data_IF_996542367121
#
_entry.id   IF_996542367121
#
_cell.length_a   1.000
_cell.length_b   1.000
_cell.length_c   1.000
_cell.angle_alpha   90.00
_cell.angle_beta   90.00
_cell.angle_gamma   90.00
#
_symmetry.space_group_name_H-M   'P 1'
#
loop_
_entity.id
_entity.type
_entity.pdbx_description
1 polymer ?
#
# COMPACT_ATOMS: atom_id res chain seq x y z
N UNK A 1 13.66 22.07 8.61
CA UNK A 1 12.69 22.28 7.53
C UNK A 1 11.31 21.79 7.48
N UNK A 2 10.13 22.28 7.35
CA UNK A 2 8.39 22.20 7.80
C UNK A 2 8.23 20.95 6.30
N UNK A 3 7.52 19.90 7.01
CA UNK A 3 6.88 18.67 6.47
C UNK A 3 5.42 18.56 6.41
N UNK A 4 4.95 18.46 5.60
CA UNK A 4 3.32 18.45 4.86
C UNK A 4 3.01 16.85 5.21
N UNK A 5 2.63 15.88 6.02
CA UNK A 5 1.91 14.46 5.33
C UNK A 5 0.78 14.35 4.92
N UNK A 6 0.40 14.09 3.67
CA UNK A 6 -1.37 13.96 3.46
C UNK A 6 -1.38 12.18 3.57
N UNK A 7 -2.77 12.06 4.28
CA UNK A 7 -3.11 11.00 4.49
C UNK A 7 -3.64 10.76 5.90
N UNK A 8 -3.98 9.64 6.30
CA UNK A 8 -4.90 9.54 7.83
C UNK A 8 -4.56 8.09 8.33
N UNK A 9 -3.87 6.81 7.30
CA UNK A 9 -3.92 5.88 7.88
C UNK A 9 -2.47 5.29 8.70
N UNK A 10 -2.17 3.80 8.67
CA UNK A 10 -1.26 3.29 9.44
C UNK A 10 0.12 3.16 8.49
N UNK A 11 -0.23 3.53 7.41
CA UNK A 11 1.55 3.59 6.35
C UNK A 11 1.74 5.36 6.74
N UNK A 12 0.94 5.86 6.77
CA UNK A 12 1.15 7.35 6.81
C UNK A 12 2.26 7.59 8.14
N UNK A 13 1.58 6.73 9.06
CA UNK A 13 1.81 6.88 10.78
C UNK A 13 3.27 6.24 10.44
N UNK A 14 3.24 5.46 9.59
CA UNK A 14 5.40 4.72 8.84
C UNK A 14 5.90 5.68 8.60
N UNK A 15 5.84 6.69 7.81
CA UNK A 15 6.10 7.71 6.71
C UNK A 15 6.01 8.66 8.03
N UNK A 16 5.11 9.12 8.45
CA UNK A 16 5.59 10.08 9.92
C UNK A 16 6.95 9.83 11.12
N UNK A 17 6.82 8.84 11.44
CA UNK A 17 7.50 8.42 12.07
C UNK A 17 9.16 8.05 11.69
N UNK A 18 9.33 7.77 10.30
CA UNK A 18 10.64 7.86 9.43
C UNK A 18 10.82 9.32 9.47
N UNK A 19 10.29 9.93 9.08
CA UNK A 19 9.96 11.91 8.71
C UNK A 19 11.15 12.72 10.50
N UNK A 20 9.85 11.56 10.83
CA UNK A 20 10.80 12.52 12.31
C UNK A 20 12.03 12.15 13.16
N UNK A 21 12.56 10.72 12.04
CA UNK A 21 13.97 10.66 12.57
C UNK A 21 14.83 11.38 11.62
N UNK A 22 14.56 12.22 11.02
CA UNK A 22 15.46 13.00 9.87
C UNK A 22 16.10 14.34 10.91
N UNK A 23 16.95 14.49 10.90
CA UNK A 23 17.49 15.50 11.58
C UNK A 23 17.66 16.78 11.09
N UNK A 24 17.19 16.76 9.50
CA UNK A 24 16.46 17.95 8.95
C UNK A 24 15.17 18.93 9.23
N UNK A 25 14.09 17.88 9.75
CA UNK A 25 12.77 18.25 9.95
C UNK A 25 12.67 18.77 10.98
N UNK A 26 12.44 19.87 11.29
CA UNK A 26 12.01 20.69 12.52
C UNK A 26 10.34 20.88 12.63
N UNK A 27 9.11 20.52 11.99
CA UNK A 27 7.96 20.08 12.24
C UNK A 27 7.43 19.54 11.28
N UNK A 28 6.48 18.63 11.46
CA UNK A 28 5.39 17.91 10.88
C UNK A 28 4.26 18.31 10.87
N UNK A 29 3.60 18.70 9.97
CA UNK A 29 2.41 18.18 10.07
C UNK A 29 1.39 17.29 9.21
N UNK A 30 0.68 16.51 9.48
CA UNK A 30 -0.44 15.34 8.71
C UNK A 30 -1.98 15.81 8.69
N UNK A 31 -2.30 16.07 7.29
CA UNK A 31 -3.65 15.83 7.10
C UNK A 31 -4.86 15.14 6.41
N UNK A 32 -5.67 14.18 6.63
CA UNK A 32 -5.89 14.80 8.35
C UNK A 32 -5.20 14.07 9.54
N UNK A 33 -4.24 13.06 9.52
CA UNK A 33 -3.66 12.34 10.59
C UNK A 33 -4.51 11.48 11.48
N UNK A 34 -4.27 11.25 12.16
CA UNK A 34 -5.04 10.18 13.08
C UNK A 34 -4.55 10.38 14.68
N UNK A 35 -4.77 9.63 16.04
CA UNK A 35 -4.81 10.37 16.85
C UNK A 35 -3.13 9.70 17.66
N UNK A 36 -2.56 8.18 16.48
CA UNK A 36 -1.73 8.10 16.84
C UNK A 36 -0.33 9.00 16.01
N UNK A 37 -0.88 9.25 15.05
CA UNK A 37 0.09 10.78 14.55
C UNK A 37 0.00 11.91 14.93
N UNK A 38 -1.03 11.99 15.85
CA UNK A 38 -0.77 13.42 16.65
C UNK A 38 0.35 13.37 17.58
N UNK A 39 0.68 12.00 18.14
CA UNK A 39 2.21 12.43 19.14
C UNK A 39 3.53 12.63 18.20
N UNK A 40 3.48 12.63 17.09
CA UNK A 40 4.71 13.09 16.49
C UNK A 40 4.67 13.99 15.38
N UNK A 41 3.55 14.39 15.20
CA UNK A 41 2.59 15.38 13.93
C UNK A 41 1.83 16.68 14.66
N UNK A 42 1.63 17.57 13.90
CA UNK A 42 0.29 18.65 14.36
C UNK A 42 -0.59 18.03 13.15
N UNK A 43 -1.67 17.47 13.76
CA UNK A 43 -2.49 16.66 12.78
C UNK A 43 -3.78 18.24 12.39
N UNK A 44 -3.84 18.33 10.63
CA UNK A 44 -4.82 19.09 10.57
C UNK A 44 -6.12 19.05 9.82
N UNK A 45 -7.47 19.39 10.41
CA UNK A 45 -8.14 18.78 10.05
C UNK A 45 -8.94 19.09 8.37
N UNK A 46 -8.01 18.89 7.68
CA UNK A 46 -8.27 19.13 6.15
C UNK A 46 -8.03 17.89 5.68
N UNK A 47 -9.17 16.96 4.72
CA UNK A 47 -9.09 16.09 4.16
C UNK A 47 -8.16 16.03 2.38
N UNK A 48 -8.06 14.73 2.33
CA UNK A 48 -6.81 14.61 1.19
C UNK A 48 -7.49 15.13 0.10
N UNK A 49 -8.21 14.82 -0.31
CA UNK A 49 -8.86 15.32 -1.39
C UNK A 49 -9.35 16.85 -1.69
N UNK A 50 -8.96 17.61 -0.53
CA UNK A 50 -9.38 19.39 -0.71
C UNK A 50 -8.01 19.55 -0.88
N UNK A 51 -8.03 19.94 -1.99
CA UNK A 51 -6.78 20.17 -2.95
C UNK A 51 -6.65 21.84 -2.50
N UNK A 52 -7.68 22.68 -2.80
CA UNK A 52 -7.21 23.85 -2.83
C UNK A 52 -6.90 24.64 -0.84
N UNK A 53 -7.46 23.92 -0.09
CA UNK A 53 -7.01 23.87 1.00
C UNK A 53 -5.85 23.27 1.69
N UNK A 54 -5.59 22.18 1.04
CA UNK A 54 -3.88 21.97 1.53
C UNK A 54 -2.70 22.60 0.55
N UNK A 55 -3.22 23.40 -0.79
CA UNK A 55 -2.21 24.25 -1.01
C UNK A 55 -2.47 25.52 0.14
N UNK A 56 -3.26 25.98 0.15
CA UNK A 56 -3.58 27.69 0.98
C UNK A 56 -2.77 27.22 2.30
N UNK A 57 -2.80 26.16 3.10
CA UNK A 57 -2.32 25.65 4.22
C UNK A 57 -0.78 25.93 4.22
N UNK A 58 -0.43 24.73 2.90
CA UNK A 58 1.17 25.14 2.64
C UNK A 58 1.88 26.11 2.32
N UNK A 59 1.03 26.88 1.79
CA UNK A 59 1.65 28.61 1.29
C UNK A 59 1.93 29.37 2.87
N UNK A 60 0.92 29.17 3.67
CA UNK A 60 0.52 29.52 5.19
C UNK A 60 1.99 29.28 5.64
N UNK A 61 2.02 28.35 6.28
CA UNK A 61 2.64 27.77 6.80
C UNK A 61 4.02 27.69 6.44
N UNK A 62 4.41 28.10 4.98
CA UNK A 62 5.75 27.32 4.44
C UNK A 62 6.42 26.12 4.36
N UNK A 63 5.52 25.27 4.51
CA UNK A 63 5.84 24.29 3.92
C UNK A 63 7.27 23.35 2.70
N UNK A 64 8.06 23.00 3.50
CA UNK A 64 9.12 22.84 2.32
C UNK A 64 8.78 21.75 1.43
N UNK A 65 8.38 20.64 2.22
CA UNK A 65 8.18 19.22 1.48
C UNK A 65 6.90 18.81 1.81
N UNK A 66 6.26 18.28 0.29
CA UNK A 66 4.93 17.74 0.88
C UNK A 66 5.13 16.21 0.65
N UNK A 67 4.57 15.35 1.51
CA UNK A 67 4.43 13.86 0.97
C UNK A 67 3.38 13.29 0.92
N UNK A 68 2.96 12.87 -0.13
CA UNK A 68 1.54 12.45 -0.57
C UNK A 68 1.45 10.35 -0.21
N UNK A 69 0.25 10.38 0.90
CA UNK A 69 0.71 8.77 1.15
C UNK A 69 -0.61 7.60 0.57
N UNK A 70 -1.50 8.91 0.26
CA UNK A 70 -2.87 8.02 -0.39
C UNK A 70 -2.90 7.77 -1.91
N UNK A 71 -3.50 7.05 -2.51
CA UNK A 71 -3.98 6.52 -3.98
C UNK A 71 -4.75 7.79 -4.41
N UNK A 72 -5.95 7.97 -3.96
CA UNK A 72 -7.26 9.10 -4.29
C UNK A 72 -6.50 10.20 -4.56
N UNK A 73 -5.64 11.09 -3.69
CA UNK A 73 -5.41 12.37 -4.18
C UNK A 73 -4.31 12.29 -5.35
N UNK A 74 -3.52 11.43 -4.88
CA UNK A 74 -2.38 10.92 -6.43
C UNK A 74 -3.50 10.70 -8.01
N UNK A 75 -4.70 9.69 -7.96
CA UNK A 75 -4.94 9.53 -8.64
C UNK A 75 -5.91 11.28 -9.46
N UNK A 76 -6.25 11.67 -8.29
CA UNK A 76 -6.94 12.64 -8.21
C UNK A 76 -6.28 14.12 -8.84
N UNK A 77 -4.82 13.92 -9.16
CA UNK A 77 -3.81 14.86 -9.47
C UNK A 77 -3.46 15.47 -8.80
N UNK A 78 -3.32 15.96 -7.14
CA UNK A 78 -2.68 16.29 -6.29
C UNK A 78 -1.58 17.05 -6.24
N UNK A 79 -0.71 16.36 -6.98
CA UNK A 79 0.73 16.53 -7.29
C UNK A 79 1.21 17.65 -8.19
N UNK A 80 -0.19 17.30 -9.34
CA UNK A 80 0.06 18.13 -10.74
C UNK A 80 -0.31 19.71 -9.80
N UNK A 81 -1.42 19.86 -9.32
CA UNK A 81 -2.05 21.26 -8.42
C UNK A 81 -0.67 21.73 -7.90
N UNK A 82 0.05 20.95 -6.73
CA UNK A 82 1.10 21.57 -6.07
C UNK A 82 2.37 21.88 -6.83
N UNK A 83 2.46 21.47 -7.77
CA UNK A 83 3.60 21.79 -8.66
C UNK A 83 3.42 23.04 -9.52
N UNK A 84 2.26 23.31 -9.65
CA UNK A 84 1.70 24.54 -10.73
C UNK A 84 1.94 25.72 -9.64
N UNK A 85 1.38 25.36 -8.58
CA UNK A 85 1.78 26.20 -7.46
C UNK A 85 3.25 26.67 -6.62
N UNK A 86 4.23 25.81 -7.30
CA UNK A 86 5.80 26.09 -6.91
C UNK A 86 5.65 25.32 -5.42
N UNK A 87 4.85 24.50 -5.49
CA UNK A 87 5.21 23.74 -4.22
C UNK A 87 6.03 22.06 -4.65
N UNK A 88 7.05 21.87 -3.43
CA UNK A 88 7.83 20.99 -3.57
C UNK A 88 6.96 19.42 -3.18
N UNK A 89 6.73 18.83 -3.85
CA UNK A 89 5.48 17.21 -3.37
C UNK A 89 6.10 16.01 -4.14
N UNK A 90 6.12 15.18 -3.12
CA UNK A 90 6.70 13.79 -3.19
C UNK A 90 5.65 12.98 -3.93
N UNK A 91 5.59 11.85 -4.90
CA UNK A 91 4.52 11.59 -5.36
C UNK A 91 4.43 11.68 -7.29
N UNK A 92 3.78 10.80 -7.99
CA UNK A 92 3.32 10.76 -9.11
C UNK A 92 2.55 11.71 -9.40
N UNK A 93 3.18 12.36 -10.58
CA UNK A 93 1.85 13.00 -11.23
C UNK A 93 0.42 12.34 -11.60
N UNK A 94 -0.82 13.24 -12.16
CA UNK A 94 -2.12 12.23 -12.19
C UNK A 94 -1.38 11.44 -13.97
N UNK A 95 -0.61 11.85 -14.94
CA UNK A 95 -0.72 11.30 -15.84
C UNK A 95 0.21 9.55 -15.23
N UNK A 96 0.93 9.92 -14.39
CA UNK A 96 1.45 8.54 -14.10
C UNK A 96 0.46 7.50 -12.57
N UNK A 97 -0.06 8.38 -12.28
CA UNK A 97 -0.31 7.46 -10.91
C UNK A 97 -1.50 6.76 -11.83
N UNK A 98 -1.87 6.42 -12.98
CA UNK A 98 -2.72 6.36 -13.60
C UNK A 98 -2.47 4.24 -13.33
N UNK A 99 -1.21 4.06 -13.62
CA UNK A 99 -0.53 2.62 -13.20
C UNK A 99 -1.25 1.88 -12.24
N UNK A 100 -1.98 2.71 -11.12
CA UNK A 100 -2.50 2.31 -10.17
C UNK A 100 -4.39 2.61 -9.99
N UNK A 101 -4.84 3.68 -10.94
CA UNK A 101 -5.79 4.04 -10.79
C UNK A 101 -6.17 3.36 -12.62
N UNK A 102 -5.93 2.57 -13.16
CA UNK A 102 -6.56 1.74 -14.15
C UNK A 102 -5.87 0.44 -14.22
N UNK A 103 -6.52 -0.32 -13.98
CA UNK A 103 -6.05 -1.63 -14.25
C UNK A 103 -6.14 -2.21 -15.47
N UNK A 104 -6.94 -1.72 -16.71
CA UNK A 104 -6.69 -1.95 -17.94
C UNK A 104 -5.32 -0.89 -18.91
N UNK A 105 -5.18 0.26 -17.86
CA UNK A 105 -4.19 0.73 -18.41
C UNK A 105 -2.46 -0.43 -18.08
N UNK A 106 -2.88 -0.73 -16.90
CA UNK A 106 -1.42 -1.02 -16.77
C UNK A 106 -1.33 -2.30 -17.40
N UNK A 107 -2.13 -3.48 -17.15
CA UNK A 107 -2.50 -4.12 -18.20
C UNK A 107 -1.80 -4.12 -19.59
N UNK A 108 -2.29 -3.01 -20.27
CA UNK A 108 -1.95 -2.77 -21.58
C UNK A 108 -0.55 -2.62 -21.50
N UNK A 109 0.17 -2.31 -20.68
CA UNK A 109 1.24 -1.23 -20.57
C UNK A 109 2.12 -2.19 -20.76
N UNK A 110 2.02 -3.47 -19.77
CA UNK A 110 2.91 -4.54 -19.68
C UNK A 110 2.92 -5.63 -21.02
N UNK A 111 1.66 -5.83 -21.73
CA UNK A 111 1.69 -6.29 -22.61
C UNK A 111 2.19 -6.04 -23.66
N UNK A 112 2.18 -4.45 -23.97
CA UNK A 112 3.39 -3.75 -24.81
C UNK A 112 4.48 -3.95 -24.86
N UNK A 113 5.07 -4.18 -23.75
CA UNK A 113 7.05 -3.84 -23.27
C UNK A 113 7.06 -4.79 -23.10
N UNK A 114 6.41 -5.99 -22.99
CA UNK A 114 6.51 -8.03 -22.73
C UNK A 114 6.99 -7.44 -21.36
N UNK A 115 6.31 -6.95 -20.24
CA UNK A 115 6.74 -7.43 -18.74
C UNK A 115 5.50 -8.61 -18.31
N UNK A 116 6.23 -9.76 -18.09
CA UNK A 116 5.03 -10.24 -17.39
C UNK A 116 3.96 -10.57 -16.30
N UNK A 117 3.08 -10.46 -17.34
CA UNK A 117 1.50 -10.96 -16.06
C UNK A 117 0.97 -11.78 -16.35
N UNK A 118 -0.18 -11.97 -15.87
CA UNK A 118 -1.14 -13.26 -16.32
C UNK A 118 -1.50 -12.44 -17.53
N UNK A 119 -2.03 -13.26 -18.55
CA UNK A 119 -2.79 -13.54 -19.71
C UNK A 119 -3.99 -12.56 -19.31
N UNK A 120 -4.74 -11.92 -20.16
CA UNK A 120 -5.74 -10.96 -19.79
C UNK A 120 -6.39 -10.72 -21.02
N UNK A 121 -8.08 -10.50 -20.85
CA UNK A 121 -8.85 -9.04 -21.65
C UNK A 121 -9.25 -7.98 -21.69
N UNK A 122 -9.95 -7.06 -21.93
CA UNK A 122 -10.53 -6.19 -21.29
C UNK A 122 -12.06 -5.78 -22.20
N UNK A 123 -13.10 -5.27 -21.37
CA UNK A 123 -14.08 -5.45 -21.64
C UNK A 123 -14.65 -3.96 -20.59
N UNK A 124 -15.54 -2.89 -21.97
CA UNK A 124 -16.78 -2.31 -22.03
C UNK A 124 -17.86 -2.45 -21.91
N UNK A 125 -18.47 -3.64 -22.29
CA UNK A 125 -19.31 -4.14 -23.20
C UNK A 125 -19.62 -5.67 -21.53
N UNK A 126 -20.47 -5.74 -21.29
CA UNK A 126 -21.32 -7.03 -20.30
C UNK A 126 -21.55 -8.12 -21.31
N UNK A 127 -21.80 -8.24 -22.65
CA UNK A 127 -22.12 -9.24 -23.36
C UNK A 127 -20.81 -9.66 -23.44
N UNK A 128 -19.94 -8.66 -24.58
CA UNK A 128 -18.89 -9.62 -24.85
C UNK A 128 -18.14 -10.48 -23.30
N UNK A 129 -17.98 -9.96 -22.46
CA UNK A 129 -17.20 -10.15 -21.24
C UNK A 129 -17.98 -11.53 -21.02
N UNK A 130 -18.96 -12.15 -21.17
CA UNK A 130 -19.77 -12.97 -20.95
C UNK A 130 -19.71 -14.07 -21.91
N UNK A 131 -19.55 -13.65 -23.31
CA UNK A 131 -19.04 -14.48 -24.08
C UNK A 131 -18.16 -15.07 -24.31
N UNK A 132 -17.13 -14.45 -23.71
CA UNK A 132 -15.76 -14.45 -23.48
C UNK A 132 -15.49 -15.95 -22.94
N UNK A 133 -16.38 -15.87 -21.32
CA UNK A 133 -16.37 -16.35 -20.70
C UNK A 133 -16.49 -17.69 -20.52
N UNK A 134 -17.25 -17.94 -21.63
CA UNK A 134 -17.83 -19.09 -22.09
C UNK A 134 -16.74 -20.59 -22.62
N UNK A 135 -15.75 -19.93 -23.24
CA UNK A 135 -14.54 -20.44 -23.50
C UNK A 135 -13.47 -20.46 -22.41
N UNK A 136 -13.40 -19.72 -21.36
CA UNK A 136 -12.31 -19.48 -20.45
C UNK A 136 -12.41 -20.63 -19.37
N UNK A 137 -11.07 -20.68 -19.26
CA UNK A 137 -10.83 -21.40 -17.57
C UNK A 137 -11.11 -21.35 -16.75
N UNK A 138 -11.69 -22.47 -15.57
CA UNK A 138 -11.77 -21.37 -14.53
C UNK A 138 -10.56 -22.28 -13.58
N UNK A 139 -10.63 -21.74 -12.48
CA UNK A 139 -10.99 -20.59 -11.63
C UNK A 139 -10.09 -19.25 -12.64
N UNK A 140 -10.87 -17.80 -12.72
CA UNK A 140 -10.67 -16.93 -13.45
C UNK A 140 -10.93 -15.13 -12.49
N UNK A 141 -9.90 -14.15 -12.85
CA UNK A 141 -10.41 -13.28 -12.23
C UNK A 141 -11.07 -12.44 -13.09
N UNK A 142 -11.96 -11.65 -12.27
CA UNK A 142 -12.61 -10.78 -12.47
C UNK A 142 -12.07 -9.02 -12.25
N UNK A 143 -11.76 -8.56 -12.25
CA UNK A 143 -11.44 -7.04 -12.06
C UNK A 143 -11.77 -5.55 -12.52
N UNK A 144 -12.51 -4.81 -11.76
CA UNK A 144 -12.85 -3.49 -12.02
C UNK A 144 -11.88 -2.62 -12.11
N UNK A 145 -12.04 -1.63 -13.14
CA UNK A 145 -10.98 -0.72 -13.46
C UNK A 145 -10.95 0.53 -12.50
N UNK A 146 -10.00 1.27 -12.09
CA UNK A 146 -10.31 2.15 -11.11
C UNK A 146 -9.97 1.44 -9.36
N UNK A 147 -9.73 2.27 -8.61
CA UNK A 147 -9.30 2.17 -7.41
C UNK A 147 -9.89 1.09 -6.44
N UNK A 148 -11.35 1.06 -6.51
CA UNK A 148 -12.44 0.29 -5.86
C UNK A 148 -12.32 -0.10 -4.70
N UNK A 149 -11.48 0.55 -3.54
CA UNK A 149 -10.90 0.46 -2.20
C UNK A 149 -10.33 -0.85 -2.40
N UNK A 150 -9.82 -1.59 -3.28
CA UNK A 150 -9.34 -3.25 -3.13
C UNK A 150 -10.00 -4.39 -3.23
N UNK A 151 -11.49 -3.95 -3.03
CA UNK A 151 -12.72 -4.62 -3.36
C UNK A 151 -13.72 -4.63 -4.63
N UNK A 152 -13.05 -4.30 -5.41
CA UNK A 152 -13.34 -4.82 -7.14
C UNK A 152 -12.43 -5.60 -7.72
N UNK A 153 -12.05 -7.11 -6.95
CA UNK A 153 -11.46 -7.88 -7.37
C UNK A 153 -12.11 -9.34 -6.95
N UNK A 154 -12.44 -10.22 -8.30
CA UNK A 154 -13.66 -11.59 -7.69
C UNK A 154 -12.33 -12.42 -8.15
N UNK A 155 -12.61 -13.52 -7.72
CA UNK A 155 -11.93 -14.75 -7.70
C UNK A 155 -13.12 -15.93 -7.92
N UNK A 156 -13.31 -16.03 -9.37
CA UNK A 156 -14.40 -16.81 -9.44
C UNK A 156 -14.12 -18.62 -10.00
N UNK A 157 -14.30 -19.32 -9.33
CA UNK A 157 -14.27 -21.01 -9.40
C UNK A 157 -15.02 -21.66 -10.27
N UNK A 158 -16.46 -20.87 -10.46
CA UNK A 158 -17.15 -21.59 -11.91
C UNK A 158 -17.56 -20.64 -12.66
N UNK A 159 -18.45 -21.17 -13.86
CA UNK A 159 -18.64 -20.31 -15.13
C UNK A 159 -19.87 -19.47 -14.13
N UNK A 160 -20.44 -19.90 -13.00
CA UNK A 160 -22.04 -19.20 -12.99
C UNK A 160 -21.36 -17.88 -12.13
N UNK A 161 -20.01 -18.36 -11.56
CA UNK A 161 -19.81 -17.10 -10.59
C UNK A 161 -18.93 -15.97 -11.56
N UNK A 162 -18.50 -16.71 -11.87
CA UNK A 162 -17.91 -15.47 -13.33
C UNK A 162 -19.04 -14.68 -14.01
N UNK A 163 -19.78 -15.36 -14.59
CA UNK A 163 -21.23 -14.72 -15.29
C UNK A 163 -21.61 -13.41 -14.11
N UNK A 164 -22.22 -14.25 -12.89
CA UNK A 164 -21.86 -13.24 -11.58
C UNK A 164 -21.85 -12.07 -11.43
N UNK A 165 -20.52 -12.30 -11.24
CA UNK A 165 -19.37 -11.45 -11.59
C UNK A 165 -19.32 -10.12 -12.29
N UNK A 166 -19.30 -10.18 -13.62
CA UNK A 166 -19.67 -9.36 -14.68
C UNK A 166 -21.28 -8.63 -14.49
N UNK A 167 -21.71 -9.62 -14.03
CA UNK A 167 -23.40 -8.59 -13.72
C UNK A 167 -22.87 -7.82 -12.76
N UNK A 168 -22.82 -8.03 -11.63
CA UNK A 168 -22.29 -7.37 -10.11
C UNK A 168 -21.35 -6.10 -10.50
N UNK A 169 -20.17 -6.27 -11.11
CA UNK A 169 -19.23 -5.19 -11.71
C UNK A 169 -19.71 -4.22 -12.91
N UNK A 170 -20.30 -4.86 -14.08
CA UNK A 170 -20.55 -4.28 -14.68
C UNK A 170 -22.19 -3.23 -15.34
N UNK A 171 -23.18 -4.70 -14.32
CA UNK A 171 -24.56 -4.15 -14.57
C UNK A 171 -24.90 -3.86 -13.83
N UNK A 172 -24.91 -4.14 -12.73
CA UNK A 172 -25.22 -3.40 -11.22
C UNK A 172 -24.50 -2.08 -10.78
N UNK A 173 -23.06 -2.41 -11.60
CA UNK A 173 -22.03 -0.97 -11.46
C UNK A 173 -21.68 -0.92 -9.41
N UNK A 174 -21.44 -1.91 -8.80
CA UNK A 174 -21.54 -2.30 -7.41
C UNK A 174 -20.07 -1.47 -7.01
N UNK A 175 -19.36 -1.49 -7.78
CA UNK A 175 -18.23 -0.13 -8.19
C UNK A 175 -18.03 0.90 -8.73
N UNK A 176 -19.12 1.26 -8.84
CA UNK A 176 -19.49 2.73 -9.49
C UNK A 176 -19.35 2.81 -10.73
N UNK A 177 -18.41 4.00 -11.40
CA UNK A 177 -17.62 3.92 -12.19
C UNK A 177 -16.69 3.32 -12.88
N UNK A 178 -15.91 2.56 -11.83
CA UNK A 178 -14.83 1.07 -11.76
C UNK A 178 -14.85 0.22 -12.86
N UNK A 179 -16.86 0.33 -12.55
CA UNK A 179 -17.31 -1.24 -13.69
C UNK A 179 -17.89 -0.78 -14.89
N UNK A 180 -17.43 0.18 -15.44
CA UNK A 180 -17.47 0.72 -16.73
C UNK A 180 -16.50 0.20 -17.39
N UNK A 181 -15.14 -0.38 -17.07
CA UNK A 181 -14.71 -1.33 -17.89
C UNK A 181 -14.36 -2.83 -16.85
N UNK A 182 -14.12 -3.23 -17.39
CA UNK A 182 -13.66 -4.54 -16.46
C UNK A 182 -12.27 -5.26 -17.25
N UNK A 183 -11.18 -6.09 -16.47
CA UNK A 183 -10.42 -6.95 -16.89
C UNK A 183 -10.89 -8.29 -16.33
N UNK A 184 -10.53 -9.22 -17.29
CA UNK A 184 -10.53 -10.77 -17.30
C UNK A 184 -9.62 -11.24 -17.52
N UNK A 185 -8.91 -11.59 -16.48
CA UNK A 185 -7.60 -12.41 -16.34
C UNK A 185 -7.49 -13.69 -15.64
N UNK A 186 -6.28 -14.33 -16.44
CA UNK A 186 -6.05 -15.64 -15.43
C UNK A 186 -5.81 -15.99 -14.15
N UNK A 187 -6.39 -17.00 -13.57
CA UNK A 187 -5.56 -17.03 -12.04
C UNK A 187 -4.36 -17.80 -12.23
N UNK A 188 -3.36 -17.10 -11.28
CA UNK A 188 -1.93 -17.17 -11.26
C UNK A 188 -2.09 -18.43 -10.22
N UNK A 189 -1.12 -18.94 -9.99
CA UNK A 189 -0.82 -19.81 -8.79
C UNK A 189 0.36 -19.70 -8.03
N UNK A 190 0.72 -19.25 -6.72
CA UNK A 190 2.51 -19.12 -6.40
C UNK A 190 2.51 -18.46 -5.46
N UNK A 191 3.38 -18.07 -4.81
CA UNK A 191 3.44 -17.13 -3.55
C UNK A 191 3.51 -15.74 -3.84
N UNK A 192 2.62 -14.81 -3.20
CA UNK A 192 2.63 -13.44 -3.18
C UNK A 192 3.88 -12.88 -2.20
N UNK A 193 4.60 -11.47 -3.27
CA UNK A 193 5.41 -11.12 -2.39
C UNK A 193 4.99 -9.53 -3.35
N UNK A 194 5.39 -8.43 -1.85
CA UNK A 194 5.27 -7.22 -2.58
C UNK A 194 6.76 -6.74 -2.41
N UNK A 195 7.34 -6.02 -3.36
CA UNK A 195 8.13 -5.00 -3.46
C UNK A 195 7.94 -3.47 -3.81
N UNK A 196 8.44 -3.05 -2.97
CA UNK A 196 8.47 -1.62 -2.81
C UNK A 196 9.82 -0.60 -3.79
N UNK A 197 9.51 0.39 -4.11
CA UNK A 197 10.05 0.46 -4.97
C UNK A 197 10.33 2.33 -4.98
N UNK A 198 11.78 3.13 -4.46
CA UNK A 198 11.57 4.55 -5.15
C UNK A 198 12.31 5.08 -6.72
N UNK A 199 11.24 5.85 -7.37
CA UNK A 199 11.67 6.05 -8.78
C UNK A 199 11.65 7.52 -8.65
N UNK A 200 12.33 8.20 -9.59
CA UNK A 200 12.84 9.25 -9.85
C UNK A 200 12.47 9.45 -11.64
N UNK A 201 11.37 8.83 -12.01
CA UNK A 201 11.48 9.37 -13.86
C UNK A 201 12.13 8.16 -14.55
N UNK A 202 13.32 7.71 -13.94
CA UNK A 202 14.29 6.87 -15.07
C UNK A 202 15.36 5.91 -14.26
N UNK A 203 15.90 6.75 -12.75
CA UNK A 203 15.85 5.15 -11.58
C UNK A 203 15.16 5.05 -10.71
N UNK A 204 15.51 3.71 -10.50
CA UNK A 204 14.68 3.00 -9.24
C UNK A 204 15.72 2.95 -8.58
N UNK A 205 14.94 2.83 -6.91
CA UNK A 205 15.68 1.95 -5.80
C UNK A 205 14.77 1.27 -5.48
N UNK A 206 15.36 -0.37 -5.12
CA UNK A 206 14.09 -1.18 -4.48
C UNK A 206 14.69 -1.36 -3.01
N UNK A 207 13.08 -1.23 -2.42
CA UNK A 207 13.39 -1.42 -1.14
C UNK A 207 13.28 -2.87 -0.56
N UNK A 208 13.19 -3.65 0.26
CA UNK A 208 13.48 -4.97 1.27
C UNK A 208 12.40 -5.56 1.02
N UNK A 209 12.10 -6.79 0.41
CA UNK A 209 10.81 -7.56 0.24
C UNK A 209 9.93 -7.06 1.16
N UNK A 210 8.64 -7.68 1.15
CA UNK A 210 7.13 -8.17 2.39
C UNK A 210 6.27 -9.00 1.76
N UNK A 211 5.97 -9.73 2.58
CA UNK A 211 4.75 -10.63 2.13
C UNK A 211 3.70 -10.35 2.99
N UNK A 212 2.23 -10.17 2.99
CA UNK A 212 1.47 -9.88 2.94
C UNK A 212 0.44 -10.88 3.76
N UNK A 213 -0.60 -10.64 3.72
CA UNK A 213 -1.87 -11.82 4.24
C UNK A 213 -3.11 -10.68 4.41
N UNK A 214 -3.19 -11.38 3.06
CA UNK A 214 -5.19 -10.51 2.04
C UNK A 214 -6.03 -11.23 3.26
N UNK A 215 -6.48 -12.07 3.40
CA UNK A 215 -7.50 -12.93 4.35
C UNK A 215 -7.86 -12.49 5.59
N UNK A 216 -9.16 -11.85 5.42
CA UNK A 216 -9.33 -12.11 7.04
C UNK A 216 -9.38 -12.93 8.54
N UNK A 217 -8.84 -13.89 7.56
CA UNK A 217 -9.48 -15.00 9.07
C UNK A 217 -8.34 -15.99 8.70
N UNK A 218 -7.69 -16.58 9.80
CA UNK A 218 -6.78 -17.49 9.99
C UNK A 218 -7.12 -18.55 9.04
N UNK A 219 -5.62 -19.79 8.41
CA UNK A 219 -6.02 -20.49 7.13
C UNK A 219 -6.08 -19.80 5.65
N UNK A 220 -5.83 -18.74 5.39
CA UNK A 220 -6.35 -17.50 4.44
C UNK A 220 -7.84 -18.02 4.13
N UNK A 221 -8.55 -17.65 5.41
CA UNK A 221 -9.66 -17.86 4.78
C UNK A 221 -10.80 -16.54 4.47
N UNK A 222 -12.09 -16.40 4.46
CA UNK A 222 -12.72 -15.24 4.77
C UNK A 222 -12.64 -14.35 3.19
N UNK A 223 -12.94 -12.98 3.71
CA UNK A 223 -13.21 -12.01 2.29
C UNK A 223 -11.47 -11.64 2.21
N UNK A 224 -11.51 -11.34 1.13
CA UNK A 224 -9.79 -9.97 0.89
C UNK A 224 -10.31 -8.55 1.84
N UNK A 225 -9.00 -8.23 2.04
CA UNK A 225 -9.01 -6.93 2.87
C UNK A 225 -7.84 -6.81 2.32
N UNK A 226 -7.74 -5.22 3.30
CA UNK A 226 -6.49 -4.57 2.60
C UNK A 226 -4.66 -5.11 3.20
N UNK A 227 -5.21 -5.75 4.20
CA UNK A 227 -4.04 -7.28 4.53
C UNK A 227 -4.10 -6.69 6.31
N UNK A 228 -4.17 -8.20 6.79
CA UNK A 228 -4.28 -8.11 8.06
C UNK A 228 -2.69 -8.38 8.56
N UNK A 229 -1.65 -8.45 8.14
CA UNK A 229 -0.27 -8.30 8.74
C UNK A 229 0.23 -8.54 7.58
N UNK A 230 2.09 -8.30 7.77
CA UNK A 230 2.91 -8.35 7.07
C UNK A 230 4.34 -8.93 7.96
N UNK A 231 5.27 -9.28 6.81
CA UNK A 231 6.34 -9.30 7.65
C UNK A 231 7.65 -9.24 6.05
N UNK A 232 9.05 -8.51 6.73
CA UNK A 232 10.20 -8.32 5.92
C UNK A 232 11.22 -8.75 6.27
N UNK A 233 12.39 -9.26 5.34
CA UNK A 233 12.27 -9.60 4.28
C UNK A 233 11.62 -10.71 4.07
N UNK A 234 11.26 -10.90 2.52
CA UNK A 234 10.62 -12.25 2.56
C UNK A 234 11.38 -13.23 2.08
N UNK A 235 11.48 -14.12 2.73
CA UNK A 235 12.67 -15.24 2.77
C UNK A 235 12.64 -16.24 1.11
N UNK A 236 11.37 -15.88 0.36
CA UNK A 236 10.73 -16.40 -0.66
C UNK A 236 11.20 -15.73 -2.06
N UNK A 237 11.85 -14.13 -1.58
CA UNK A 237 12.53 -12.99 -2.69
C UNK A 237 13.99 -13.34 -2.66
N UNK A 238 14.47 -14.47 -3.66
CA UNK A 238 15.76 -15.11 -3.77
C UNK A 238 16.21 -13.86 -4.54
N UNK A 239 17.67 -14.16 -4.29
CA UNK A 239 18.65 -13.13 -5.52
C UNK A 239 18.14 -13.54 -6.57
N UNK A 240 18.00 -15.31 -7.44
CA UNK A 240 17.06 -15.00 -9.12
C UNK A 240 16.22 -14.71 -8.40
N UNK A 241 15.20 -14.58 -7.65
CA UNK A 241 14.28 -13.61 -8.14
C UNK A 241 14.07 -11.96 -8.38
N UNK A 242 15.18 -11.49 -7.56
CA UNK A 242 15.60 -9.88 -7.88
C UNK A 242 16.15 -9.93 -9.07
N UNK A 243 17.14 -10.37 -9.19
CA UNK A 243 17.84 -10.41 -10.79
C UNK A 243 16.69 -10.24 -11.65
N UNK A 244 15.89 -11.22 -11.76
CA UNK A 244 15.26 -11.53 -12.54
C UNK A 244 13.87 -10.34 -12.69
N UNK A 245 13.54 -10.11 -11.82
CA UNK A 245 12.78 -8.59 -11.19
C UNK A 245 13.07 -7.68 -11.93
N UNK A 246 14.62 -7.30 -11.83
CA UNK A 246 15.27 -6.41 -11.86
C UNK A 246 15.59 -6.10 -13.40
N UNK A 247 15.89 -7.27 -14.06
CA UNK A 247 15.83 -7.17 -15.61
C UNK A 247 14.59 -7.09 -16.22
N UNK A 248 13.54 -7.76 -16.01
CA UNK A 248 12.09 -7.82 -16.99
C UNK A 248 10.90 -7.14 -16.25
N UNK A 249 11.22 -6.81 -14.80
CA UNK A 249 9.73 -6.27 -14.23
C UNK A 249 10.11 -4.55 -13.86
N UNK A 250 11.00 -4.27 -13.15
CA UNK A 250 11.24 -3.17 -12.50
C UNK A 250 11.63 -1.96 -13.45
N UNK A 251 13.24 -1.92 -13.68
CA UNK A 251 13.31 -0.97 -14.97
C UNK A 251 12.43 -1.06 -16.04
N UNK A 252 12.02 -2.08 -16.52
CA UNK A 252 10.80 -1.79 -17.72
C UNK A 252 9.92 -1.21 -17.69
N UNK A 253 9.33 -1.66 -16.40
CA UNK A 253 7.99 -0.90 -16.10
C UNK A 253 8.21 0.77 -15.99
N UNK A 254 9.31 1.28 -15.70
CA UNK A 254 10.11 2.40 -15.58
C UNK A 254 10.58 3.36 -16.52
N UNK A 255 10.92 2.20 -17.33
CA UNK A 255 11.47 3.01 -19.35
C UNK A 255 10.06 3.11 -19.93
N UNK A 256 9.05 1.77 -19.80
CA UNK A 256 7.54 1.65 -20.37
C UNK A 256 6.66 3.10 -19.83
N UNK A 257 6.96 3.44 -18.82
CA UNK A 257 6.07 5.06 -18.50
C UNK A 257 6.24 6.13 -18.88
N UNK A 258 7.85 5.93 -18.61
CA UNK A 258 8.38 7.44 -19.67
C UNK A 258 8.56 7.27 -21.15
N UNK A 259 8.52 6.23 -22.08
CA UNK A 259 8.14 5.93 -23.50
C UNK A 259 6.68 6.71 -23.18
N UNK A 260 5.46 6.26 -22.57
CA UNK A 260 4.96 6.52 -23.05
C UNK A 260 4.30 8.14 -22.79
N UNK A 261 5.46 9.04 -22.08
CA UNK A 261 4.99 10.19 -21.91
C UNK A 261 4.27 10.60 -20.54
N UNK A 262 4.62 9.43 -19.45
CA UNK A 262 4.22 9.53 -18.55
C UNK A 262 5.15 9.69 -17.11
N UNK A 263 6.09 9.99 -17.38
CA UNK A 263 6.95 9.24 -16.27
C UNK A 263 6.97 9.72 -14.97
N UNK A 264 7.59 8.55 -13.84
CA UNK A 264 6.67 8.23 -12.79
C UNK A 264 7.42 8.89 -11.71
N UNK A 265 7.35 9.37 -11.10
CA UNK A 265 7.93 9.88 -9.74
C UNK A 265 7.58 9.67 -8.21
N UNK A 266 7.91 8.83 -7.25
CA UNK A 266 7.53 8.58 -6.23
C UNK A 266 7.95 6.68 -5.81
N UNK A 267 6.67 5.98 -5.21
CA UNK A 267 7.23 4.74 -4.96
C UNK A 267 5.93 4.29 -5.95
N UNK A 268 6.76 2.98 -6.64
CA UNK A 268 5.89 2.21 -7.42
C UNK A 268 6.23 0.77 -6.76
N UNK A 269 4.60 0.17 -6.23
CA UNK A 269 4.72 -1.26 -5.36
C UNK A 269 4.02 -1.89 -6.54
N UNK A 270 4.88 -3.14 -6.47
CA UNK A 270 5.12 -4.22 -7.37
C UNK A 270 4.00 -5.59 -6.53
N UNK A 271 2.97 -5.75 -6.52
CA UNK A 271 2.72 -6.80 -6.18
C UNK A 271 2.87 -8.14 -7.01
N UNK A 272 3.81 -8.61 -6.89
CA UNK A 272 4.60 -10.42 -7.62
C UNK A 272 3.52 -11.40 -7.36
N UNK A 273 3.69 -12.34 -8.01
CA UNK A 273 3.30 -13.36 -8.13
C UNK A 273 4.60 -14.26 -8.76
N UNK A 274 4.81 -15.22 -7.46
CA UNK A 274 5.81 -16.35 -7.72
C UNK A 274 5.53 -17.37 -7.95
N UNK A 275 5.27 -16.92 -9.89
CA UNK A 275 4.77 -18.38 -10.39
C UNK A 275 5.74 -19.89 -10.49
N UNK A 276 5.11 -21.02 -10.80
CA UNK A 276 6.45 -22.17 -11.23
C UNK A 276 6.49 -21.94 -12.55
N UNK A 277 6.81 -20.03 -13.65
CA UNK A 277 6.95 -19.90 -14.78
C UNK A 277 8.05 -18.99 -14.41
N UNK A 278 8.01 -18.32 -12.70
CA UNK A 278 8.85 -17.33 -12.96
C UNK A 278 8.03 -16.12 -11.79
N UNK A 279 8.59 -14.94 -11.99
CA UNK A 279 7.57 -13.66 -11.19
C UNK A 279 6.90 -13.26 -12.43
N UNK A 280 6.29 -12.91 -11.79
CA UNK A 280 4.94 -12.26 -12.79
C UNK A 280 4.34 -10.79 -11.78
N UNK A 281 4.30 -9.99 -12.49
CA UNK A 281 3.11 -9.06 -11.93
C UNK A 281 1.69 -9.41 -11.90
N UNK A 282 1.25 -8.90 -10.42
CA UNK A 282 -0.02 -9.34 -10.07
C UNK A 282 -0.98 -8.04 -10.32
N UNK A 283 -0.09 -6.88 -9.35
CA UNK A 283 -0.82 -5.49 -9.80
C UNK A 283 0.48 -4.64 -9.27
N UNK A 284 -0.08 -3.34 -9.73
CA UNK A 284 1.03 -1.81 -9.29
C UNK A 284 -0.09 -1.32 -8.16
N UNK A 285 0.49 -0.39 -7.65
CA UNK A 285 0.34 0.71 -6.95
C UNK A 285 1.00 1.73 -7.14
N UNK A 286 0.72 3.22 -7.05
CA UNK A 286 1.42 4.52 -7.25
C UNK A 286 1.82 5.26 -6.00
N UNK A 287 2.02 4.22 -4.85
CA UNK A 287 2.25 4.52 -3.48
C UNK A 287 2.82 3.39 -2.33
N UNK A 288 3.04 3.89 -1.24
CA UNK A 288 3.81 3.10 -0.26
C UNK A 288 2.53 1.53 -0.32
N UNK A 289 3.08 0.79 0.32
CA UNK A 289 1.32 -0.19 0.75
C UNK A 289 1.16 -0.39 2.18
N UNK A 290 0.63 -0.81 2.46
CA UNK A 290 -0.41 -0.62 3.60
C UNK A 290 -0.80 -2.30 3.94
N UNK A 291 -0.28 -3.21 4.49
CA UNK A 291 0.77 -2.87 6.03
C UNK A 291 2.45 -2.68 5.44
N UNK A 292 2.72 -2.68 4.39
CA UNK A 292 4.16 -3.06 3.59
C UNK A 292 5.16 -1.84 4.56
N UNK A 293 4.89 -0.39 4.49
CA UNK A 293 4.97 0.07 4.86
C UNK A 293 5.79 0.05 6.87
N UNK A 294 4.94 -0.78 7.24
CA UNK A 294 4.81 -0.73 8.75
C UNK A 294 5.89 -1.56 9.03
N UNK A 295 6.85 -2.44 7.55
CA UNK A 295 7.61 -3.35 8.10
C UNK A 295 8.89 -3.16 7.32
N UNK A 296 8.61 -2.19 6.18
CA UNK A 296 9.83 -1.78 5.35
C UNK A 296 10.29 -0.70 5.86
N UNK A 297 9.51 0.67 6.50
CA UNK A 297 10.35 1.56 7.03
C UNK A 297 11.15 1.66 7.85
N UNK A 298 10.65 1.11 9.06
CA UNK A 298 11.44 0.38 9.85
C UNK A 298 12.51 0.18 9.83
N UNK A 299 13.13 -1.00 9.14
CA UNK A 299 14.10 -1.09 8.81
C UNK A 299 15.54 -0.47 7.64
N UNK A 300 14.35 0.52 7.22
CA UNK A 300 15.38 1.65 6.27
C UNK A 300 16.42 2.34 6.95
N UNK A 301 18.08 2.26 6.41
CA UNK A 301 18.92 3.35 7.21
C UNK A 301 18.83 4.35 6.46
N UNK A 302 18.37 4.65 5.52
CA UNK A 302 18.85 5.98 4.90
C UNK A 302 17.50 6.94 5.78
N UNK A 303 17.80 8.10 5.96
CA UNK A 303 17.39 9.25 5.73
C UNK A 303 15.79 9.75 4.66
N UNK A 304 14.74 9.18 5.21
CA UNK A 304 13.60 9.53 4.27
C UNK A 304 13.34 10.38 3.17
N UNK A 305 13.33 11.43 4.15
CA UNK A 305 13.91 12.88 3.34
C UNK A 305 15.05 12.92 2.01
N UNK A 306 16.13 12.35 2.23
CA UNK A 306 17.16 12.71 1.73
C UNK A 306 16.55 11.60 0.32
N UNK A 307 16.45 10.55 1.01
CA UNK A 307 16.04 9.73 -0.77
C UNK A 307 14.13 10.22 -1.69
N UNK A 308 13.61 11.15 -0.70
CA UNK A 308 12.29 11.33 -1.15
C UNK A 308 12.49 12.91 -2.02
N UNK A 309 13.99 13.71 -1.71
CA UNK A 309 14.16 14.73 -2.15
C UNK A 309 14.79 14.42 -3.89
N UNK A 310 15.70 13.27 -3.26
CA UNK A 310 16.58 12.88 -4.99
C UNK A 310 15.43 12.33 -5.74
N UNK A 311 14.27 11.51 -5.49
CA UNK A 311 13.23 11.27 -6.26
C UNK A 311 12.66 12.47 -7.17
N UNK A 312 12.45 13.52 -6.07
CA UNK A 312 11.78 14.55 -6.84
C UNK A 312 12.80 15.34 -7.61
N UNK A 313 13.88 15.76 -7.57
CA UNK A 313 15.17 16.49 -8.37
C UNK A 313 16.05 15.51 -9.13
N UNK A 314 15.59 14.68 -9.74
CA UNK A 314 15.89 13.25 -10.54
C UNK A 314 17.36 13.18 -10.24
N UNK A 315 17.52 12.51 -8.85
CA UNK A 315 18.89 12.36 -8.62
C UNK A 315 19.12 11.40 -7.59
N UNK A 316 18.18 10.02 -7.78
CA UNK A 316 18.13 9.05 -7.04
C UNK A 316 19.29 7.89 -7.38
N UNK A 317 20.25 8.16 -8.74
CA UNK A 317 21.19 7.52 -9.30
C UNK A 317 22.35 7.90 -7.86
N UNK A 318 22.62 9.02 -7.28
CA UNK A 318 23.45 9.03 -6.03
C UNK A 318 22.85 8.69 -4.92
N UNK A 319 21.93 8.26 -4.52
CA UNK A 319 21.10 7.43 -3.62
C UNK A 319 21.36 6.11 -3.37
N UNK A 320 22.29 5.27 -2.64
CA UNK A 320 22.73 3.89 -2.02
C UNK A 320 21.57 3.70 -0.85
N UNK A 321 20.81 3.25 -1.43
CA UNK A 321 19.38 2.68 0.05
C UNK A 321 19.62 1.18 0.63
N UNK A 322 19.78 1.20 1.39
CA UNK A 322 20.43 0.50 2.54
C UNK A 322 19.10 -0.11 3.78
N UNK A 323 19.19 -0.99 4.07
CA UNK A 323 18.47 -1.31 5.26
C UNK A 323 18.94 -2.17 6.49
N UNK A 324 18.82 -2.70 7.62
CA UNK A 324 19.19 -3.32 8.54
C UNK A 324 19.26 -4.55 8.08
N UNK A 325 19.97 -5.19 8.88
CA UNK A 325 20.03 -6.67 8.57
C UNK A 325 19.53 -7.89 9.56
N UNK A 326 17.95 -6.97 9.77
CA UNK A 326 17.34 -7.31 10.70
C UNK A 326 16.26 -7.54 10.11
N UNK A 327 15.34 -8.00 10.74
CA UNK A 327 13.35 -8.50 10.32
C UNK A 327 12.87 -7.54 11.01
N UNK A 328 11.20 -7.71 10.32
CA UNK A 328 10.06 -6.64 10.86
C UNK A 328 8.69 -7.65 10.74
N UNK A 329 7.81 -7.69 11.72
CA UNK A 329 6.63 -8.27 11.33
C UNK A 329 5.25 -8.12 11.94
N UNK A 330 4.35 -7.08 11.27
CA UNK A 330 3.62 -6.53 11.68
C UNK A 330 2.06 -7.17 12.24
N UNK A 331 1.21 -7.17 12.81
CA UNK A 331 0.20 -8.20 12.85
C UNK A 331 -0.86 -6.74 13.53
N UNK A 332 -1.96 -6.75 11.89
CA UNK A 332 -3.17 -5.90 12.26
C UNK A 332 -4.07 -6.29 13.33
N UNK A 333 -4.34 -5.09 14.12
CA UNK A 333 -5.22 -5.42 14.79
C UNK A 333 -6.52 -4.59 14.58
N UNK A 334 -7.31 -5.28 14.04
CA UNK A 334 -8.99 -5.01 13.51
C UNK A 334 -9.90 -4.68 14.51
N UNK A 335 -11.57 -4.09 14.03
CA UNK A 335 -12.52 -4.29 14.74
C UNK A 335 -12.98 -5.27 14.16
N UNK A 336 -13.50 -5.97 14.91
CA UNK A 336 -14.18 -7.74 14.20
C UNK A 336 -15.74 -7.11 13.22
N UNK A 337 -15.87 -8.06 12.42
CA UNK A 337 -16.79 -7.49 11.37
C UNK A 337 -15.95 -6.81 10.04
N UNK A 338 -14.87 -6.41 10.57
CA UNK A 338 -13.85 -6.01 9.08
C UNK A 338 -13.55 -7.09 8.45
N UNK A 339 -13.80 -6.92 6.80
CA UNK A 339 -13.93 -5.57 5.94
C UNK A 339 -15.92 -5.14 5.91
N UNK A 340 -16.62 -6.25 6.70
CA UNK A 340 -17.93 -5.56 5.92
C UNK A 340 -18.40 -4.30 6.84
N UNK A 341 -18.52 -5.15 8.10
CA UNK A 341 -19.27 -4.12 8.71
C UNK A 341 -18.80 -3.96 10.13
N UNK A 342 -18.61 -3.17 11.04
CA UNK A 342 -18.17 -2.83 12.45
C UNK A 342 -18.64 -1.94 13.15
N UNK A 343 -18.54 -1.93 14.75
CA UNK A 343 -18.50 -0.31 15.29
C UNK A 343 -17.22 0.15 15.83
N UNK A 344 -17.47 1.60 16.39
CA UNK A 344 -16.19 2.40 16.02
C UNK A 344 -17.08 2.95 17.98
N UNK A 345 -15.76 3.42 18.13
CA UNK A 345 -15.88 4.53 19.34
C UNK A 345 -15.02 3.69 20.85
N UNK A 346 -14.65 2.36 20.30
CA UNK A 346 -14.19 1.73 21.55
C UNK A 346 -12.77 2.29 22.15
N UNK A 347 -12.73 2.93 23.27
CA UNK A 347 -11.33 3.10 24.21
C UNK A 347 -10.26 1.97 23.78
N UNK A 348 -9.28 2.73 23.36
CA UNK A 348 -8.31 1.69 23.59
C UNK A 348 -6.98 2.29 24.74
N UNK A 349 -7.24 0.60 25.07
CA UNK A 349 -5.89 0.82 26.40
C UNK A 349 -4.63 0.18 26.20
N UNK A 350 -3.19 0.73 26.93
CA UNK A 350 -2.49 -0.41 26.51
C UNK A 350 -1.36 0.44 25.99
N UNK A 351 -1.59 1.41 25.31
CA UNK A 351 -1.12 1.96 24.29
C UNK A 351 0.34 2.40 24.67
N UNK A 352 0.65 3.22 25.96
CA UNK A 352 1.63 3.76 26.64
C UNK A 352 2.97 2.89 26.94
N UNK A 353 2.98 1.37 26.56
CA UNK A 353 3.82 0.43 26.69
C UNK A 353 4.87 -0.14 25.87
N UNK A 354 3.88 0.99 24.49
CA UNK A 354 5.57 1.25 23.36
C UNK A 354 6.20 2.35 23.85
N UNK A 355 5.93 3.34 24.76
CA UNK A 355 6.86 4.63 25.18
C UNK A 355 8.13 3.60 25.19
N UNK A 356 9.29 4.25 24.63
CA UNK A 356 10.23 4.14 25.02
C UNK A 356 11.14 2.75 24.66
N UNK A 357 10.55 2.41 23.39
CA UNK A 357 10.85 1.05 22.85
C UNK A 357 11.20 0.99 21.53
N UNK A 358 12.41 0.77 21.06
CA UNK A 358 12.56 0.94 20.19
C UNK A 358 12.94 -0.14 19.00
N UNK A 359 12.74 -1.25 19.57
CA UNK A 359 12.10 -2.60 19.01
C UNK A 359 11.03 -2.92 18.52
N UNK A 360 9.75 -1.96 19.20
CA UNK A 360 8.08 -2.17 18.54
C UNK A 360 7.89 -0.96 18.14
N UNK A 361 6.81 -1.06 17.62
CA UNK A 361 5.98 0.01 17.23
C UNK A 361 4.47 -0.03 17.28
N UNK A 362 3.69 1.17 17.52
CA UNK A 362 2.43 0.67 17.49
C UNK A 362 1.57 1.85 16.39
N UNK A 363 1.44 1.24 14.97
CA UNK A 363 1.28 2.17 13.93
C UNK A 363 -0.31 2.61 13.98
N UNK A 364 -1.07 3.63 14.13
CA UNK A 364 -1.98 3.99 14.25
C UNK A 364 -2.72 3.71 12.96
N UNK A 365 -3.85 2.67 12.34
CA UNK A 365 -4.63 3.00 11.31
C UNK A 365 -6.27 3.76 11.92
N UNK A 366 -7.04 3.09 11.63
CA UNK A 366 -8.10 3.46 11.97
C UNK A 366 -8.47 3.77 13.69
N UNK A 367 -7.88 5.42 14.26
CA UNK A 367 -8.08 5.37 15.41
C UNK A 367 -8.41 7.27 15.42
N UNK A 368 -9.09 7.80 16.83
CA UNK A 368 -9.50 8.93 16.60
C UNK A 368 -9.56 9.59 18.54
N UNK A 369 -9.58 10.90 18.70
CA UNK A 369 -9.49 11.63 19.85
C UNK A 369 -11.25 11.44 19.69
N UNK A 370 -11.59 10.83 21.29
CA UNK A 370 -13.17 10.92 21.46
C UNK A 370 -13.43 12.45 22.04
N UNK A 371 -14.78 12.56 22.81
CA UNK A 371 -14.89 14.21 23.16
C UNK A 371 -14.31 14.54 24.74
N UNK A 372 -13.85 13.13 25.37
CA UNK A 372 -13.36 13.20 26.60
C UNK A 372 -11.39 13.25 25.51
N UNK A 373 -10.88 13.21 24.73
CA UNK A 373 -9.67 13.07 24.29
C UNK A 373 -9.01 12.02 24.87
N UNK A 374 -10.23 10.49 25.17
CA UNK A 374 -9.33 9.33 24.90
C UNK A 374 -9.03 9.03 22.94
N UNK A 375 -7.87 8.05 23.28
CA UNK A 375 -7.78 7.63 21.71
C UNK A 375 -9.15 6.36 21.59
N UNK A 376 -10.02 6.06 20.73
CA UNK A 376 -10.61 5.38 20.23
C UNK A 376 -10.83 4.78 19.21
N UNK A 377 -11.51 3.48 18.44
CA UNK A 377 -11.50 2.70 17.26
C UNK A 377 -12.25 4.16 16.51
N UNK A 378 -11.71 4.08 15.27
CA UNK A 378 -12.68 4.94 13.94
C UNK A 378 -11.97 3.89 13.02
N UNK A 379 -12.36 2.72 12.28
CA UNK A 379 -12.08 2.14 11.59
C UNK A 379 -11.83 0.70 11.47
N UNK A 380 -11.81 -0.03 10.24
CA UNK A 380 -11.99 -1.73 9.93
C UNK A 380 -10.19 -1.91 10.49
N UNK A 381 -9.74 -1.75 9.97
CA UNK A 381 -7.79 -1.96 10.68
C UNK A 381 -7.31 -0.89 11.40
N UNK A 382 -7.71 -1.05 12.64
CA UNK A 382 -7.20 0.00 13.94
C UNK A 382 -5.84 0.51 14.01
N UNK A 383 -5.18 -0.64 14.27
CA UNK A 383 -3.57 -0.45 14.81
C UNK A 383 -2.45 -1.68 14.04
N UNK A 384 -1.57 -1.33 13.46
CA UNK A 384 -0.62 -1.94 13.25
C UNK A 384 0.50 -2.27 13.98
N UNK A 385 0.80 -3.16 14.77
CA UNK A 385 1.14 -3.95 15.57
C UNK A 385 3.21 -4.52 15.00
N UNK A 386 3.66 -3.69 15.27
CA UNK A 386 5.14 -3.65 14.14
C UNK A 386 6.21 -4.60 15.61
N UNK A 387 6.96 -5.48 15.04
CA UNK A 387 8.61 -5.68 16.21
C UNK A 387 9.17 -5.79 15.01
N UNK A 388 10.47 -5.65 15.40
CA UNK A 388 12.09 -6.26 14.78
C UNK A 388 12.52 -7.08 15.42
N UNK A 389 12.89 -7.90 14.78
CA UNK A 389 14.42 -8.68 15.19
C UNK A 389 15.33 -9.07 14.96
N UNK A 390 16.46 -9.86 15.36
CA UNK A 390 17.61 -10.28 14.56
C UNK A 390 17.08 -11.17 13.02
N UNK A 391 16.00 -11.68 13.20
CA UNK A 391 14.94 -12.94 12.06
C UNK A 391 13.58 -12.48 12.04
N UNK A 392 13.22 -12.98 11.45
CA UNK A 392 11.78 -13.06 11.11
C UNK A 392 10.74 -13.86 12.66
N UNK A 393 11.14 -15.18 12.88
CA UNK A 393 10.71 -15.61 14.33
C UNK A 393 10.87 -14.75 15.27
N UNK A 394 11.83 -14.62 15.56
CA UNK A 394 12.23 -13.57 17.04
C UNK A 394 11.23 -12.64 16.67
N UNK A 395 11.16 -11.65 15.50
CA UNK A 395 10.41 -9.92 15.15
C UNK A 395 8.86 -11.00 15.31
N UNK A 396 8.13 -12.21 14.88
CA UNK A 396 6.96 -12.17 14.92
C UNK A 396 6.78 -12.68 16.58
N UNK A 397 7.57 -13.68 16.94
CA UNK A 397 7.15 -13.84 18.17
C UNK A 397 7.15 -12.39 19.55
N UNK A 398 7.60 -11.48 19.34
CA UNK A 398 8.08 -10.20 19.43
C UNK A 398 6.65 -9.39 19.58
N UNK A 399 6.05 -9.30 17.84
CA UNK A 399 5.07 -8.63 17.71
C UNK A 399 3.86 -9.52 18.56
N UNK A 400 3.64 -10.90 18.16
CA UNK A 400 2.58 -11.29 18.74
C UNK A 400 2.00 -10.84 20.25
N UNK A 401 3.66 -10.80 21.07
CA UNK A 401 3.59 -10.25 22.55
C UNK A 401 3.10 -9.51 22.82
N UNK A 402 3.47 -8.28 21.88
CA UNK A 402 3.15 -6.98 21.78
C UNK A 402 1.71 -6.96 21.75
N UNK A 403 0.70 -7.56 20.71
CA UNK A 403 -0.01 -7.71 20.86
C UNK A 403 -1.08 -7.87 21.97
N UNK A 404 -0.76 -8.14 22.85
CA UNK A 404 -1.22 -9.04 24.02
C UNK A 404 -0.95 -7.03 24.81
N UNK A 405 -0.48 -6.03 24.81
CA UNK A 405 -0.52 -5.10 25.48
C UNK A 405 -1.63 -4.26 25.47
N UNK A 406 -1.93 -4.27 24.40
CA UNK A 406 -3.30 -2.91 23.85
C UNK A 406 -4.59 -3.88 23.59
N UNK A 407 -5.81 -3.39 24.14
CA UNK A 407 -6.79 -3.96 24.04
C UNK A 407 -8.09 -2.80 23.70
N UNK A 408 -9.24 -3.26 23.17
CA UNK A 408 -10.68 -3.23 22.46
C UNK A 408 -11.71 -3.64 22.25
N UNK A 409 -12.74 -3.40 22.58
CA UNK A 409 -13.74 -4.22 23.35
C UNK A 409 -14.21 -5.22 22.19
N UNK A 410 -14.10 -5.02 20.45
CA UNK A 410 -14.00 -5.91 19.41
C UNK A 410 -13.34 -5.87 18.51
N UNK A 411 -12.10 -6.28 19.64
CA UNK A 411 -10.57 -6.64 18.45
C UNK A 411 -10.28 -7.86 18.21
N UNK A 412 -9.84 -7.65 16.88
CA UNK A 412 -9.81 -8.96 16.21
C UNK A 412 -8.53 -9.05 15.15
N UNK A 413 -7.67 -10.11 15.35
CA UNK A 413 -6.76 -10.18 14.59
C UNK A 413 -6.69 -11.61 14.12
N UNK A 414 -5.68 -12.02 13.22
CA UNK A 414 -4.97 -13.45 12.49
C UNK A 414 -4.43 -13.76 13.54
N UNK A 415 -4.05 -15.17 13.88
CA UNK A 415 -2.96 -16.01 14.56
C UNK A 415 -2.05 -16.38 14.05
N UNK A 416 -1.87 -16.49 12.39
CA UNK A 416 -0.88 -16.83 11.84
C UNK A 416 -0.36 -16.16 10.86
N UNK A 417 -0.05 -14.91 11.23
CA UNK A 417 0.58 -13.77 10.27
C UNK A 417 2.02 -14.81 10.58
N UNK A 418 2.70 -15.06 9.26
CA UNK A 418 3.75 -14.89 8.75
C UNK A 418 3.90 -16.18 9.26
N UNK A 419 3.22 -17.48 8.65
CA UNK A 419 3.34 -18.68 8.97
C UNK A 419 4.36 -19.30 8.07
N UNK A 420 4.21 -18.92 7.01
CA UNK A 420 5.45 -19.33 5.92
C UNK A 420 6.71 -19.13 6.06
N UNK A 421 6.74 -17.96 6.84
CA UNK A 421 8.40 -18.25 7.94
C UNK A 421 8.55 -20.14 7.92
N UNK A 422 7.84 -20.71 8.76
CA UNK A 422 8.41 -21.68 9.13
C UNK A 422 8.49 -22.84 7.95
N UNK A 423 8.03 -22.51 6.65
CA UNK A 423 8.18 -23.10 5.58
C UNK A 423 9.68 -22.51 4.73
N UNK A 424 10.37 -21.77 5.10
CA UNK A 424 11.61 -21.51 3.91
C UNK A 424 12.55 -21.97 4.83
#
# INVERSE_FOLDING_TARGET
MKVLVIGSGGREHAIVTSVARSPRVDKIYCAPGNAGIAALAECVPIGAMEFDKLVAFAKEKSIDFTIVGMDDPLVGGIVDVFEAEGLKVFGPRKNAAILEGSKAFSKDLMKKYHIPTAAYENFTDPEEALKYLETAKMPIVLKADGLALGKGVLICNTLEEAKEGVRTIMEDKKFGNAGNTMVIEEFMTGREVSVLTYVDGKTIRIMSSAQDHKRAKDGDQGLNTGGMGNFSPSPFYTKEVDEFCKKYIYQPTVDAMAAEGRPFTGVIFFGLMLTGEGPKVLEYNARFGHPEAQVVLPRMKNDIIDVMEACVDGKLDTIDLQFEDNAAVCVVLASDGYPVSYEKGFPISGLEKFEGKDDYFCFHAGTAFDKEGRIVTNGGRVLGITATGKDLKEARKKAYEATEWVDFANKYMRHDIGKAIDEA
#
